data_IF_186645314634
#
_entry.id   IF_186645314634
#
_cell.length_a   1.000
_cell.length_b   1.000
_cell.length_c   1.000
_cell.angle_alpha   90.00
_cell.angle_beta   90.00
_cell.angle_gamma   90.00
#
_symmetry.space_group_name_H-M   'P 1'
#
loop_
_entity.id
_entity.type
_entity.pdbx_description
1 polymer ?
#
# COMPACT_ATOMS: atom_id res chain seq x y z
N UNK A 1 1.37 -0.69 35.78
CA UNK A 1 2.02 -0.64 34.76
C UNK A 1 2.35 -1.60 33.96
N UNK A 2 1.38 -1.79 32.78
CA UNK A 2 1.34 -3.18 32.45
C UNK A 2 2.81 -3.20 31.25
N UNK A 3 4.00 -3.92 31.48
CA UNK A 3 5.27 -3.63 30.59
C UNK A 3 5.64 -4.46 29.69
N UNK A 4 4.28 -4.99 29.02
CA UNK A 4 4.09 -6.33 28.09
C UNK A 4 4.35 -5.84 26.75
N UNK A 5 5.14 -6.67 25.72
CA UNK A 5 5.45 -6.01 24.24
C UNK A 5 4.27 -5.24 23.44
N UNK A 6 2.88 -6.40 24.11
CA UNK A 6 1.84 -6.01 23.78
C UNK A 6 1.20 -4.53 24.09
N UNK A 7 1.78 -4.51 25.40
CA UNK A 7 0.89 -2.94 25.87
C UNK A 7 1.97 -1.64 25.32
N UNK A 8 3.25 -2.37 24.84
CA UNK A 8 4.02 -1.02 24.05
C UNK A 8 4.21 -1.10 22.97
N UNK A 9 3.40 -2.09 22.44
CA UNK A 9 3.22 -1.67 20.98
C UNK A 9 1.67 -1.23 20.60
N UNK A 10 0.82 -1.12 21.08
CA UNK A 10 -0.86 -0.60 22.01
C UNK A 10 -0.45 0.80 21.91
N UNK A 11 0.58 1.48 22.82
CA UNK A 11 1.30 2.73 22.86
C UNK A 11 1.98 3.28 21.56
N UNK A 12 2.82 2.78 20.99
CA UNK A 12 3.08 3.24 19.81
C UNK A 12 1.78 3.53 18.83
N UNK A 13 0.77 2.54 19.04
CA UNK A 13 0.65 2.62 17.24
C UNK A 13 -0.80 3.57 18.04
N UNK A 14 -1.30 3.78 19.09
CA UNK A 14 -2.34 4.91 19.81
C UNK A 14 -1.59 6.51 19.21
N UNK A 15 -0.15 6.71 19.53
CA UNK A 15 0.76 7.60 19.55
C UNK A 15 1.13 7.89 17.62
N UNK A 16 0.85 7.28 16.97
CA UNK A 16 1.39 7.06 15.77
C UNK A 16 -0.23 7.56 15.13
N UNK A 17 -1.23 7.20 15.76
CA UNK A 17 -2.62 7.18 15.00
C UNK A 17 -2.87 8.59 15.10
N UNK A 18 -3.25 9.52 16.50
CA UNK A 18 -3.15 10.38 16.78
C UNK A 18 -2.50 11.75 16.13
N UNK A 19 -1.00 11.02 15.52
CA UNK A 19 -0.12 12.29 15.15
C UNK A 19 -0.74 11.83 13.00
N UNK A 20 -1.50 11.40 13.06
CA UNK A 20 -1.81 11.79 11.11
C UNK A 20 -1.61 10.35 10.64
N UNK A 21 -1.33 9.33 11.20
CA UNK A 21 -1.00 7.43 10.97
C UNK A 21 -1.51 7.16 10.61
N UNK A 22 -2.27 6.63 9.46
CA UNK A 22 -2.98 5.43 9.14
C UNK A 22 -2.86 3.94 9.85
N UNK A 23 -3.69 3.44 11.04
CA UNK A 23 -3.11 2.09 11.13
C UNK A 23 -3.79 1.01 9.78
N UNK A 24 -3.03 -0.06 9.52
CA UNK A 24 -2.99 -0.77 8.89
C UNK A 24 -3.31 -2.53 9.52
N UNK A 25 -3.54 -3.34 9.44
CA UNK A 25 -3.64 -4.77 9.68
C UNK A 25 -3.01 -5.34 8.70
N UNK A 26 -2.76 -6.45 9.32
CA UNK A 26 -1.46 -7.56 8.24
C UNK A 26 -1.83 -7.98 7.11
N UNK A 27 -3.49 -8.11 7.26
CA UNK A 27 -4.48 -8.65 5.71
C UNK A 27 -4.41 -8.00 5.05
N UNK A 28 -3.87 -7.22 5.25
CA UNK A 28 -4.04 -5.61 4.05
C UNK A 28 -2.88 -6.00 3.03
N UNK A 29 -1.40 -6.04 4.17
CA UNK A 29 -0.40 -6.78 3.11
C UNK A 29 -0.33 -7.41 2.43
N UNK A 30 -0.19 -7.86 0.83
CA UNK A 30 0.11 -8.91 0.29
C UNK A 30 1.83 -9.55 0.14
N UNK A 31 1.44 -10.35 0.55
CA UNK A 31 3.06 -11.31 0.63
C UNK A 31 3.93 -11.49 -0.95
N UNK A 32 2.44 -11.41 -1.54
CA UNK A 32 2.99 -12.17 -2.98
C UNK A 32 3.69 -10.63 -3.67
N UNK A 33 3.25 -9.46 -3.79
CA UNK A 33 3.60 -8.20 -4.03
C UNK A 33 4.22 -7.65 -3.48
N UNK A 34 4.54 -8.09 -2.21
CA UNK A 34 5.31 -7.22 -0.99
C UNK A 34 4.48 -5.70 -1.32
N UNK A 35 3.01 -5.52 -1.12
CA UNK A 35 2.55 -4.40 -1.04
C UNK A 35 1.73 -4.15 -0.36
N UNK A 36 0.88 -3.30 0.33
CA UNK A 36 -0.65 -2.72 0.49
C UNK A 36 -1.18 -2.18 -0.83
N UNK A 37 -1.44 -3.40 -1.71
CA UNK A 37 -2.66 -2.91 -3.01
C UNK A 37 -3.50 -1.45 -2.59
N UNK A 38 -4.46 -1.49 -1.42
CA UNK A 38 -5.47 -1.02 -1.13
C UNK A 38 -4.63 0.51 -1.01
N UNK A 39 -3.28 1.08 -0.22
CA UNK A 39 -2.76 1.84 -0.16
C UNK A 39 -2.46 2.50 -1.57
N UNK A 40 -1.75 1.71 -2.37
CA UNK A 40 -1.18 2.00 -3.32
C UNK A 40 -2.11 2.80 -4.48
N UNK A 41 -3.32 2.22 -4.58
CA UNK A 41 -4.00 2.38 -5.87
C UNK A 41 -4.70 3.47 -5.32
N UNK A 42 -5.01 3.68 -4.32
CA UNK A 42 -5.84 5.03 -2.87
C UNK A 42 -4.58 5.97 -3.57
N UNK A 43 -3.35 5.86 -3.51
CA UNK A 43 -2.20 7.02 -3.74
C UNK A 43 -2.54 7.18 -5.08
N UNK A 44 -2.37 6.28 -5.83
CA UNK A 44 -2.64 6.56 -7.48
C UNK A 44 -3.83 6.82 -7.95
N UNK A 45 -4.73 6.95 -7.39
CA UNK A 45 -6.46 7.31 -7.76
C UNK A 45 -6.39 9.11 -7.25
N UNK A 46 -5.95 9.55 -5.95
CA UNK A 46 -5.79 9.96 -5.51
C UNK A 46 -4.74 11.47 -6.54
N UNK A 47 -3.02 10.79 -6.79
CA UNK A 47 -2.44 12.04 -7.58
C UNK A 47 -2.45 11.85 -8.98
N UNK A 48 -2.86 11.11 -9.62
CA UNK A 48 -3.31 10.44 -11.18
C UNK A 48 -3.94 9.64 -11.36
N UNK A 49 -5.35 10.61 -11.48
CA UNK A 49 -6.55 9.99 -11.85
C UNK A 49 -6.36 10.26 -13.65
N UNK A 50 -6.10 11.01 -13.88
CA UNK A 50 -6.03 11.02 -15.34
C UNK A 50 -5.29 10.12 -16.18
N UNK A 51 -3.78 10.06 -15.85
CA UNK A 51 -3.04 8.99 -16.38
C UNK A 51 -3.44 7.24 -16.02
N UNK A 52 -4.58 7.02 -14.48
CA UNK A 52 -4.69 6.24 -14.27
C UNK A 52 -6.01 5.34 -15.51
N UNK A 53 -7.09 6.66 -15.97
CA UNK A 53 -7.78 6.40 -16.62
C UNK A 53 -7.37 6.02 -17.78
N UNK A 54 -6.38 6.30 -18.68
CA UNK A 54 -5.72 6.52 -19.99
C UNK A 54 -5.10 4.52 -19.79
N UNK A 55 -5.03 4.51 -18.80
CA UNK A 55 -4.21 3.05 -18.28
C UNK A 55 -5.43 2.50 -18.58
N UNK A 56 -6.45 2.51 -17.87
CA UNK A 56 -7.32 1.65 -18.24
C UNK A 56 -8.14 1.31 -18.70
N UNK A 57 -7.86 2.33 -19.87
CA UNK A 57 -9.10 2.14 -21.39
C UNK A 57 -8.18 1.62 -22.04
N UNK A 58 -6.52 1.10 -21.85
CA UNK A 58 -5.74 0.64 -23.01
C UNK A 58 -5.77 -1.41 -22.31
N UNK A 59 -5.79 -1.54 -20.99
CA UNK A 59 -5.73 -2.50 -20.61
C UNK A 59 -7.09 -4.00 -19.84
N UNK A 60 -7.76 -2.40 -19.45
CA UNK A 60 -9.47 -2.59 -19.18
C UNK A 60 -9.46 -3.48 -17.96
N UNK A 61 -10.11 -4.91 -17.89
CA UNK A 61 -9.88 -5.34 -16.15
C UNK A 61 -9.01 -5.42 -15.54
N UNK A 62 -8.11 -5.85 -16.72
CA UNK A 62 -6.75 -6.24 -16.16
C UNK A 62 -5.67 -5.11 -15.87
N UNK A 63 -5.83 -3.67 -16.06
CA UNK A 63 -5.00 -3.06 -15.58
C UNK A 63 -4.38 -2.80 -13.81
N UNK A 64 -5.34 -3.41 -13.26
CA UNK A 64 -4.71 -3.69 -11.92
C UNK A 64 -3.81 -4.55 -11.79
N UNK A 65 -3.79 -5.69 -12.09
CA UNK A 65 -2.76 -6.78 -12.12
C UNK A 65 -1.64 -6.31 -12.85
N UNK A 66 -1.72 -5.89 -13.96
CA UNK A 66 -0.91 -5.39 -15.09
C UNK A 66 -0.35 -4.38 -14.35
N UNK A 67 -0.37 -3.55 -13.93
CA UNK A 67 0.37 -2.49 -12.80
C UNK A 67 0.87 -2.70 -12.28
N UNK A 68 0.41 -4.07 -11.05
CA UNK A 68 1.43 -4.42 -10.04
C UNK A 68 2.41 -5.12 -10.22
N UNK A 69 1.85 -6.16 -11.47
CA UNK A 69 3.17 -7.08 -11.73
C UNK A 69 4.28 -6.16 -12.94
N UNK A 70 4.13 -5.04 -13.08
CA UNK A 70 4.91 -3.99 -13.73
C UNK A 70 5.65 -3.41 -12.45
N UNK A 71 4.74 -2.55 -11.82
CA UNK A 71 5.61 -1.80 -10.23
C UNK A 71 7.05 -2.91 -10.08
N UNK A 72 6.48 -4.39 -9.31
CA UNK A 72 7.44 -4.90 -8.75
C UNK A 72 8.28 -4.90 -9.57
N UNK A 73 8.10 -5.26 -10.75
CA UNK A 73 9.32 -5.97 -11.92
C UNK A 73 10.49 -4.27 -12.00
N UNK A 74 9.69 -2.92 -11.86
CA UNK A 74 10.70 -1.84 -11.75
C UNK A 74 11.53 -1.48 -10.39
N UNK A 75 10.79 -2.37 -9.84
CA UNK A 75 11.29 -2.07 -7.82
C UNK A 75 12.24 -2.80 -7.93
N UNK A 76 12.39 -4.41 -8.40
CA UNK A 76 12.93 -5.37 -7.75
C UNK A 76 14.08 -5.06 -9.05
N UNK A 77 14.40 -4.36 -10.25
CA UNK A 77 15.53 -4.13 -11.23
C UNK A 77 16.06 -3.18 -10.80
N UNK A 78 15.10 -1.93 -10.01
CA UNK A 78 15.97 -0.78 -9.40
C UNK A 78 16.38 -0.27 -7.56
N UNK A 79 15.33 -1.04 -7.56
CA UNK A 79 15.64 -1.17 -6.00
C UNK A 79 17.07 -1.46 -5.59
N UNK A 80 17.72 -0.88 -4.61
CA UNK A 80 18.90 -0.88 -4.15
C UNK A 80 19.20 -1.71 -3.01
#
# INVERSE_FOLDING_TARGET
>A
MDTSEKSFEAHIEEVLVASGYRKREPKNYNPESCLDEDMLFEFIYATQPKEWEKLKQQHGEEVKSKFVYRLRQEIEKRGT
#
